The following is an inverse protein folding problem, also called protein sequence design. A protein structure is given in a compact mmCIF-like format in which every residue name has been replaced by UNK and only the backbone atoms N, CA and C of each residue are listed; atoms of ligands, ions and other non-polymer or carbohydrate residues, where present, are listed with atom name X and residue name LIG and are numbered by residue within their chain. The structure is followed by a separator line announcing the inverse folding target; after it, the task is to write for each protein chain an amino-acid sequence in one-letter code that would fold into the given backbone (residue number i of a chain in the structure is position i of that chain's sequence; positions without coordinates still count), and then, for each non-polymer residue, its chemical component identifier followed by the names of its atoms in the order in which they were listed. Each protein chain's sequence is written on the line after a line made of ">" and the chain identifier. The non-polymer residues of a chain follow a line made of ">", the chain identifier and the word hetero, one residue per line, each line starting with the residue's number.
data_IF_672462406693
#
_entry.id   IF_672462406693
#
_cell.length_a   1.000
_cell.length_b   1.000
_cell.length_c   1.000
_cell.angle_alpha   90.00
_cell.angle_beta   90.00
_cell.angle_gamma   90.00
#
_symmetry.space_group_name_H-M   'P 1'
#
loop_
_entity.id
_entity.type
_entity.pdbx_description
1 polymer ?
#
# COMPACT_ATOMS: atom_id res chain seq x y z
N UNK A 1 -20.48 -27.52 24.95
CA UNK A 1 -19.31 -27.14 25.10
C UNK A 1 -18.07 -27.98 24.53
N UNK A 2 -17.94 -27.15 23.21
CA UNK A 2 -17.01 -27.37 22.78
C UNK A 2 -16.12 -26.17 21.98
N UNK A 3 -14.67 -26.11 22.53
CA UNK A 3 -14.47 -24.59 21.65
C UNK A 3 -13.26 -24.66 20.80
N UNK A 4 -13.90 -23.74 19.50
CA UNK A 4 -13.44 -23.49 18.30
C UNK A 4 -12.36 -23.40 17.58
N UNK A 5 -11.16 -24.21 18.73
CA UNK A 5 -9.69 -23.42 18.97
C UNK A 5 -8.63 -24.32 17.57
N UNK A 6 -9.98 -24.94 16.66
CA UNK A 6 -8.39 -25.94 15.99
C UNK A 6 -8.95 -25.27 14.29
N UNK A 7 -9.25 -24.27 13.85
CA UNK A 7 -9.91 -23.43 12.67
C UNK A 7 -8.52 -22.53 12.33
N UNK A 8 -7.63 -22.02 13.24
CA UNK A 8 -7.02 -21.09 13.07
C UNK A 8 -5.31 -21.35 13.03
N UNK A 9 -5.25 -22.53 13.44
CA UNK A 9 -3.83 -22.76 12.94
C UNK A 9 -3.28 -23.26 11.89
N UNK A 10 -4.40 -23.49 10.95
CA UNK A 10 -4.29 -23.63 9.22
C UNK A 10 -3.48 -22.02 8.77
N UNK A 11 -3.21 -20.89 9.29
CA UNK A 11 -2.80 -19.69 8.35
C UNK A 11 -1.44 -19.18 8.68
N UNK A 12 -1.53 -19.16 10.14
CA UNK A 12 -0.14 -18.69 10.69
C UNK A 12 0.32 -19.84 11.85
N UNK A 13 1.50 -20.69 11.41
CA UNK A 13 2.31 -21.22 12.47
C UNK A 13 2.87 -20.34 13.44
N UNK A 14 2.49 -19.93 14.06
CA UNK A 14 3.44 -19.04 15.46
C UNK A 14 2.21 -20.01 16.74
N UNK A 15 3.34 -20.96 16.79
CA UNK A 15 2.63 -21.41 18.19
C UNK A 15 3.97 -21.84 19.07
N UNK A 16 5.38 -21.82 18.45
CA UNK A 16 6.13 -22.57 19.62
C UNK A 16 7.56 -21.60 19.90
N UNK A 17 6.79 -20.45 20.36
CA UNK A 17 7.67 -18.91 21.11
C UNK A 17 7.46 -19.46 22.58
N UNK A 18 7.80 -20.56 23.48
CA UNK A 18 7.39 -20.20 24.67
C UNK A 18 8.93 -19.90 25.39
N UNK A 19 9.33 -19.44 25.93
CA UNK A 19 10.57 -18.96 26.19
C UNK A 19 10.49 -19.96 27.69
N UNK A 20 11.42 -20.88 27.90
CA UNK A 20 11.73 -21.84 29.19
C UNK A 20 12.96 -21.19 29.33
N UNK A 21 13.14 -20.25 31.11
CA UNK A 21 13.90 -20.05 31.78
C UNK A 21 14.67 -20.90 32.07
N UNK A 22 16.30 -21.26 31.85
CA UNK A 22 16.99 -22.16 32.52
C UNK A 22 17.98 -21.83 33.64
N UNK A 23 18.06 -22.74 34.71
CA UNK A 23 19.18 -23.08 35.41
C UNK A 23 19.75 -24.29 35.07
N UNK A 24 21.71 -24.25 35.72
CA UNK A 24 22.40 -25.46 35.24
C UNK A 24 22.84 -26.83 36.00
N UNK A 25 22.71 -28.11 35.94
CA UNK A 25 23.96 -28.58 36.34
C UNK A 25 23.89 -30.21 35.58
N UNK A 26 25.21 -30.43 35.09
CA UNK A 26 24.97 -32.28 35.27
C UNK A 26 26.01 -32.44 33.89
N UNK A 27 27.26 -33.28 34.22
CA UNK A 27 28.28 -34.10 33.21
C UNK A 27 27.36 -35.57 32.44
N UNK A 28 28.29 -35.61 31.70
CA UNK A 28 28.26 -37.15 31.15
C UNK A 28 27.59 -37.47 29.85
N UNK A 29 28.44 -38.32 28.80
CA UNK A 29 28.26 -39.00 27.61
C UNK A 29 28.96 -39.91 27.78
N UNK A 30 29.02 -40.81 26.94
CA UNK A 30 28.12 -41.16 25.28
C UNK A 30 27.42 -42.61 25.54
N UNK A 31 26.20 -42.83 24.54
CA UNK A 31 26.44 -43.80 23.72
C UNK A 31 24.98 -44.59 22.95
N UNK A 32 25.36 -44.76 21.44
CA UNK A 32 24.42 -45.44 20.37
C UNK A 32 23.18 -44.58 19.59
N UNK A 33 23.86 -45.29 18.39
CA UNK A 33 23.19 -44.60 16.68
C UNK A 33 21.80 -45.08 17.19
N UNK A 34 20.73 -43.98 16.33
CA UNK A 34 19.50 -44.58 15.55
C UNK A 34 18.99 -43.23 14.90
N UNK A 35 18.79 -43.47 13.25
CA UNK A 35 18.90 -42.93 12.37
C UNK A 35 17.73 -42.55 12.64
N UNK A 36 17.37 -40.94 12.76
CA UNK A 36 16.31 -40.15 12.25
C UNK A 36 16.76 -39.15 11.22
N UNK A 37 15.94 -39.02 10.25
CA UNK A 37 15.77 -37.93 9.25
C UNK A 37 15.57 -36.61 9.99
N UNK A 38 16.74 -35.61 10.00
CA UNK A 38 16.80 -34.26 10.11
C UNK A 38 15.72 -33.56 9.36
N UNK A 39 14.41 -33.42 9.62
CA UNK A 39 13.64 -32.55 9.13
C UNK A 39 14.43 -31.00 10.12
N UNK A 40 15.24 -29.82 9.00
CA UNK A 40 15.49 -28.96 9.53
C UNK A 40 14.27 -27.99 9.53
N UNK A 41 13.22 -28.54 10.58
CA UNK A 41 12.41 -26.91 11.13
C UNK A 41 13.36 -25.51 11.31
N UNK A 42 13.29 -25.22 9.95
CA UNK A 42 14.38 -23.63 10.16
C UNK A 42 12.82 -22.43 10.99
N UNK A 43 12.44 -22.69 11.95
CA UNK A 43 11.71 -21.38 12.78
C UNK A 43 12.72 -20.47 12.51
N UNK A 44 12.59 -19.60 11.61
CA UNK A 44 12.95 -17.79 11.37
C UNK A 44 12.52 -16.95 12.11
N UNK A 45 14.07 -17.01 13.22
CA UNK A 45 13.64 -16.32 14.02
C UNK A 45 14.17 -14.62 12.83
N UNK A 46 13.11 -13.73 13.24
CA UNK A 46 13.17 -12.48 13.11
C UNK A 46 14.50 -11.89 13.73
N UNK A 47 14.33 -11.04 12.59
CA UNK A 47 15.99 -9.79 13.21
C UNK A 47 15.63 -9.09 14.18
N UNK A 48 16.39 -8.62 15.29
CA UNK A 48 16.23 -7.75 16.13
C UNK A 48 15.99 -6.30 15.42
N UNK A 49 16.04 -5.67 14.09
CA UNK A 49 16.07 -4.91 13.61
C UNK A 49 15.53 -4.83 12.26
N UNK A 50 14.66 -4.29 11.30
CA UNK A 50 14.66 -4.53 9.45
C UNK A 50 14.14 -3.10 9.43
N UNK A 51 15.00 -2.44 8.23
CA UNK A 51 14.65 -1.55 7.70
C UNK A 51 14.79 -1.50 6.12
N UNK A 52 13.48 -0.52 5.96
CA UNK A 52 13.19 -0.53 4.08
C UNK A 52 13.41 0.91 3.39
N UNK A 53 14.37 0.74 2.04
CA UNK A 53 14.69 1.63 1.65
C UNK A 53 13.17 2.41 1.06
N UNK A 54 12.81 3.30 1.86
CA UNK A 54 11.80 4.15 1.13
C UNK A 54 11.68 6.14 0.79
N UNK A 55 11.84 6.24 -0.41
CA UNK A 55 12.18 7.20 -0.95
C UNK A 55 11.19 7.98 -0.16
N UNK A 56 11.88 9.46 0.75
CA UNK A 56 11.44 10.48 1.11
C UNK A 56 10.19 11.04 0.10
N UNK A 57 9.04 11.26 -0.08
CA UNK A 57 8.02 12.31 -0.68
C UNK A 57 7.36 13.54 0.13
N UNK A 58 7.66 14.83 -0.09
CA UNK A 58 7.26 15.69 1.16
C UNK A 58 5.39 16.04 0.19
N UNK A 59 4.27 16.41 0.89
CA UNK A 59 3.22 16.24 0.54
C UNK A 59 3.26 17.71 -0.51
N UNK A 60 2.60 18.09 -0.74
CA UNK A 60 2.43 19.64 -2.00
C UNK A 60 1.15 20.64 -1.31
N UNK A 61 0.26 20.14 -0.84
CA UNK A 61 -0.92 20.44 -0.05
C UNK A 61 -0.92 19.87 1.06
N UNK A 62 -1.98 20.96 1.79
CA UNK A 62 -2.29 20.30 3.25
C UNK A 62 -3.37 19.27 3.36
N UNK A 63 -3.84 18.29 2.14
CA UNK A 63 -4.40 17.22 2.23
C UNK A 63 -4.31 16.30 1.32
N UNK A 64 -3.01 16.35 0.85
CA UNK A 64 -2.08 15.06 -0.25
C UNK A 64 -1.26 14.36 0.74
N UNK A 65 -1.40 14.65 2.05
CA UNK A 65 -0.13 13.85 2.80
C UNK A 65 -0.22 12.27 2.31
N UNK A 66 -2.00 11.49 2.22
CA UNK A 66 -2.00 10.30 1.79
C UNK A 66 -2.03 9.96 0.42
N UNK A 67 -1.53 10.94 -0.57
CA UNK A 67 -1.39 10.86 -1.77
C UNK A 67 0.32 10.95 -1.95
N UNK A 68 0.94 11.39 -0.95
CA UNK A 68 2.25 11.04 -1.16
C UNK A 68 2.66 9.94 -0.37
N UNK A 69 2.16 9.39 0.56
CA UNK A 69 2.86 8.27 1.40
C UNK A 69 2.37 6.88 0.14
N UNK A 70 1.60 6.89 -0.47
CA UNK A 70 0.94 5.66 -1.93
C UNK A 70 1.75 5.98 -2.63
N UNK A 71 2.77 7.76 -3.05
CA UNK A 71 3.74 7.10 -3.91
C UNK A 71 5.02 6.90 -3.28
N UNK A 72 5.38 7.47 -2.45
CA UNK A 72 6.43 6.57 -1.41
C UNK A 72 6.28 5.15 -1.25
N UNK A 73 4.98 4.19 -1.18
CA UNK A 73 4.78 2.89 -1.19
C UNK A 73 4.95 2.47 -2.56
N UNK A 74 4.26 3.01 -3.58
CA UNK A 74 4.80 2.23 -4.87
C UNK A 74 6.21 2.80 -5.38
N UNK A 75 6.66 3.82 -4.98
CA UNK A 75 8.68 3.93 -5.38
C UNK A 75 9.54 2.77 -4.51
N UNK A 76 8.74 2.65 -3.92
CA UNK A 76 9.52 1.52 -2.71
C UNK A 76 9.58 0.32 -3.11
N UNK A 77 8.28 0.47 -3.91
CA UNK A 77 8.21 -1.10 -4.81
C UNK A 77 8.79 -1.49 -6.28
N UNK A 78 9.19 -0.49 -6.70
CA UNK A 78 9.90 -0.30 -8.27
C UNK A 78 8.45 0.41 -8.89
N UNK A 79 7.52 0.36 -8.83
CA UNK A 79 6.58 1.42 -10.04
C UNK A 79 7.08 2.70 -9.36
N UNK A 80 7.50 3.58 -10.39
CA UNK A 80 8.14 4.81 -10.24
C UNK A 80 7.65 5.82 -11.36
N UNK A 81 6.65 5.60 -12.06
CA UNK A 81 6.14 6.04 -13.33
C UNK A 81 4.77 7.47 -12.61
N UNK A 82 4.84 7.82 -11.66
CA UNK A 82 3.51 8.20 -11.10
C UNK A 82 3.80 9.46 -10.46
N UNK A 83 3.10 10.67 -10.31
CA UNK A 83 2.97 11.74 -9.35
C UNK A 83 2.06 11.88 -8.81
N UNK A 84 2.66 12.98 -7.36
CA UNK A 84 1.17 13.08 -6.77
C UNK A 84 0.16 13.81 -7.50
N UNK A 85 0.61 14.42 -8.45
CA UNK A 85 -0.45 15.39 -9.28
C UNK A 85 -1.53 14.13 -9.98
N UNK A 86 -0.86 12.92 -10.20
CA UNK A 86 -1.49 12.12 -11.30
C UNK A 86 -2.20 10.96 -10.64
N UNK A 87 -1.49 11.02 -9.15
CA UNK A 87 -2.61 10.17 -8.23
C UNK A 87 -3.79 10.67 -7.72
N UNK A 88 -3.54 12.16 -7.59
CA UNK A 88 -4.71 13.15 -7.35
C UNK A 88 -5.83 13.09 -8.61
N UNK A 89 -5.29 13.35 -9.93
CA UNK A 89 -6.60 12.94 -11.17
C UNK A 89 -6.99 11.27 -10.81
N UNK A 90 -6.83 10.50 -10.31
CA UNK A 90 -6.78 9.72 -9.93
C UNK A 90 -8.37 9.38 -8.96
N UNK A 91 -7.69 9.41 -7.99
CA UNK A 91 -8.60 9.89 -6.70
C UNK A 91 -9.64 10.43 -6.68
N UNK A 92 -9.72 11.67 -7.47
CA UNK A 92 -10.84 12.32 -7.74
C UNK A 92 -11.36 13.64 -6.91
N UNK A 93 -10.67 13.65 -5.81
CA UNK A 93 -11.10 14.08 -4.24
C UNK A 93 -10.17 14.81 -4.27
N UNK A 94 -10.04 16.19 -2.99
CA UNK A 94 -8.85 16.74 -1.71
C UNK A 94 -9.56 16.24 -0.41
N UNK A 95 -10.69 15.07 -0.09
CA UNK A 95 -11.01 14.56 1.07
C UNK A 95 -10.72 13.37 0.83
N UNK A 96 -9.17 12.92 1.05
CA UNK A 96 -9.08 11.83 1.01
C UNK A 96 -8.80 10.65 2.24
N UNK A 97 -9.66 9.77 2.25
CA UNK A 97 -10.24 8.75 2.97
C UNK A 97 -8.89 7.25 3.12
N UNK A 98 -8.77 6.65 4.15
CA UNK A 98 -8.23 5.41 3.73
C UNK A 98 -8.21 4.50 2.33
N UNK A 99 -9.48 4.83 2.58
CA UNK A 99 -10.25 3.61 1.43
C UNK A 99 -10.12 3.72 0.14
N UNK A 100 -9.87 5.95 0.09
CA UNK A 100 -9.68 5.90 -1.53
C UNK A 100 -7.76 5.73 -1.84
N UNK A 101 -7.16 5.69 -0.29
CA UNK A 101 -5.65 5.21 -0.77
C UNK A 101 -5.28 3.98 -1.43
N UNK A 102 -6.39 2.99 -0.68
CA UNK A 102 -6.30 1.56 -0.83
C UNK A 102 -7.09 1.11 -2.57
N UNK A 103 -8.00 1.86 -3.00
CA UNK A 103 -8.47 2.30 -4.46
C UNK A 103 -7.50 2.69 -5.03
N UNK A 104 -6.27 3.65 -4.39
CA UNK A 104 -5.16 3.71 -5.43
C UNK A 104 -4.28 2.50 -5.63
N UNK A 105 -3.70 2.12 -4.59
CA UNK A 105 -2.81 0.91 -4.52
C UNK A 105 -3.28 -0.14 -5.42
N UNK A 106 -5.00 -0.43 -5.18
CA UNK A 106 -5.19 -1.56 -6.31
C UNK A 106 -4.96 -1.08 -7.36
N UNK A 107 -5.44 -0.01 -7.76
CA UNK A 107 -5.61 0.69 -9.54
C UNK A 107 -3.81 0.01 -9.97
N UNK A 108 -2.99 0.12 -9.08
CA UNK A 108 -1.54 -0.08 -9.63
C UNK A 108 -0.77 -1.87 -9.20
N UNK A 109 -2.44 -2.57 -9.17
CA UNK A 109 -2.32 -3.98 -8.47
C UNK A 109 -1.08 -4.40 -7.99
N UNK A 110 -0.98 -3.52 -6.28
CA UNK A 110 -0.23 -3.89 -5.33
C UNK A 110 -0.70 -4.48 -4.65
N UNK A 111 -0.13 -5.73 -3.83
CA UNK A 111 -0.79 -6.71 -2.91
C UNK A 111 -0.47 -5.76 -1.53
N UNK A 112 -1.76 -5.67 -0.72
CA UNK A 112 -2.14 -5.21 0.39
C UNK A 112 -3.15 -5.81 1.08
N UNK A 113 -3.07 -5.17 2.56
CA UNK A 113 -4.24 -5.59 3.17
C UNK A 113 -4.67 -4.59 4.29
N UNK A 114 -6.20 -3.85 4.47
CA UNK A 114 -6.27 -2.61 4.72
C UNK A 114 -6.95 -3.36 6.29
N UNK A 115 -6.08 -2.90 7.18
CA UNK A 115 -6.95 -2.72 8.64
C UNK A 115 -7.76 -1.50 9.74
N UNK A 116 -8.80 -1.53 10.10
CA UNK A 116 -9.36 -0.92 10.47
C UNK A 116 -10.54 -0.78 11.42
N UNK A 117 -10.78 -0.62 12.90
CA UNK A 117 -11.99 -0.60 13.44
C UNK A 117 -13.36 0.04 13.15
N UNK A 118 -13.20 0.89 11.67
CA UNK A 118 -14.88 1.50 11.61
C UNK A 118 -14.71 0.92 9.74
N UNK A 119 -15.97 0.04 9.50
CA UNK A 119 -16.21 0.07 8.02
C UNK A 119 -17.47 1.04 7.95
N UNK A 120 -16.55 2.13 6.74
CA UNK A 120 -17.45 2.93 6.51
C UNK A 120 -16.50 4.42 7.35
N UNK A 121 -17.67 5.71 6.73
CA UNK A 121 -16.97 6.93 8.01
C UNK A 121 -18.36 7.23 8.76
N UNK A 122 -17.18 7.24 10.10
CA UNK A 122 -17.98 7.31 11.42
C UNK A 122 -18.72 8.35 11.27
N UNK A 123 -20.40 8.54 11.63
CA UNK A 123 -20.76 9.92 11.97
C UNK A 123 -20.71 11.06 13.38
N UNK A 124 -19.59 10.15 14.08
CA UNK A 124 -19.77 10.87 15.49
C UNK A 124 -18.09 11.47 15.21
N UNK A 125 -17.90 11.68 14.05
CA UNK A 125 -16.56 12.24 13.80
C UNK A 125 -17.05 13.95 13.23
N UNK A 126 -18.18 14.23 13.76
CA UNK A 126 -18.61 15.61 13.37
C UNK A 126 -18.50 16.29 14.35
N UNK A 127 -17.77 15.76 15.84
CA UNK A 127 -17.31 16.86 16.63
C UNK A 127 -15.81 17.18 16.50
N UNK A 128 -15.32 16.69 15.80
CA UNK A 128 -13.84 16.84 15.16
C UNK A 128 -13.51 18.06 14.29
N UNK A 129 -13.44 19.38 14.44
CA UNK A 129 -13.43 20.67 13.79
C UNK A 129 -12.45 20.00 12.33
N UNK A 130 -11.59 18.63 12.10
CA UNK A 130 -11.35 18.14 11.04
C UNK A 130 -12.13 17.88 10.19
N UNK A 131 -13.08 17.08 10.71
CA UNK A 131 -14.00 16.42 9.63
C UNK A 131 -15.18 17.19 9.46
N UNK A 132 -15.93 18.19 10.45
CA UNK A 132 -16.85 18.84 10.15
C UNK A 132 -17.27 19.66 9.15
N UNK A 133 -16.58 20.23 7.94
CA UNK A 133 -17.12 20.72 6.99
C UNK A 133 -17.18 19.65 5.50
N UNK A 134 -16.44 18.70 5.69
CA UNK A 134 -16.68 17.51 4.19
C UNK A 134 -17.43 16.39 5.00
N UNK A 135 -17.40 15.80 6.17
CA UNK A 135 -17.87 14.96 6.51
C UNK A 135 -19.73 14.20 5.95
N UNK A 136 -20.41 15.49 5.90
CA UNK A 136 -21.82 14.95 5.07
C UNK A 136 -21.77 14.71 3.73
N UNK A 137 -20.75 15.06 2.99
CA UNK A 137 -20.56 14.73 1.48
C UNK A 137 -19.72 13.41 1.72
N UNK A 138 -18.96 13.47 2.71
CA UNK A 138 -17.89 12.01 2.65
C UNK A 138 -18.62 10.93 2.99
N UNK A 139 -20.00 10.76 4.12
CA UNK A 139 -20.58 9.91 4.52
C UNK A 139 -20.60 8.86 3.31
N UNK A 140 -21.83 9.54 2.74
CA UNK A 140 -22.40 8.63 1.50
C UNK A 140 -21.25 8.27 0.48
N UNK A 141 -20.09 8.70 0.10
CA UNK A 141 -18.85 8.71 -0.47
C UNK A 141 -18.36 7.12 -0.17
N UNK A 142 -17.55 7.46 1.08
CA UNK A 142 -16.90 6.41 1.89
C UNK A 142 -17.98 5.19 1.99
N UNK A 143 -19.31 5.28 2.97
CA UNK A 143 -19.96 4.30 3.03
C UNK A 143 -19.75 3.59 1.42
N UNK A 144 -20.26 3.71 0.52
CA UNK A 144 -20.18 3.62 -1.39
C UNK A 144 -18.79 2.76 -1.78
N UNK A 145 -17.76 3.28 -1.08
CA UNK A 145 -16.70 2.81 -1.12
C UNK A 145 -16.11 1.37 -0.67
N UNK A 146 -16.56 1.63 0.36
CA UNK A 146 -16.12 0.59 1.81
C UNK A 146 -17.59 -0.59 1.22
N UNK A 147 -18.41 -0.58 0.59
CA UNK A 147 -19.34 -1.44 0.29
C UNK A 147 -19.17 -2.31 -0.98
N UNK A 148 -18.34 -1.47 -1.99
CA UNK A 148 -17.43 -2.21 -3.64
C UNK A 148 -16.38 -2.32 -3.34
N UNK A 149 -15.45 -2.05 -2.10
CA UNK A 149 -14.10 -2.77 -2.07
C UNK A 149 -14.05 -3.94 -1.96
N UNK A 150 -14.55 -4.95 -1.81
CA UNK A 150 -14.87 -6.05 -1.78
C UNK A 150 -14.79 -7.25 -3.23
N UNK A 151 -15.90 -6.26 -4.07
CA UNK A 151 -16.04 -6.45 -5.49
C UNK A 151 -14.84 -6.16 -6.16
N UNK A 152 -14.40 -5.08 -5.86
CA UNK A 152 -13.42 -4.46 -6.23
C UNK A 152 -11.74 -5.48 -6.52
N UNK A 153 -12.10 -6.54 -5.14
CA UNK A 153 -10.74 -6.65 -5.04
C UNK A 153 -9.65 -6.59 -3.62
N UNK A 154 -10.36 -5.70 -3.00
CA UNK A 154 -9.68 -5.22 -2.18
C UNK A 154 -9.98 -5.66 -0.72
N UNK A 155 -9.18 -6.82 0.32
CA UNK A 155 -9.35 -7.17 1.24
C UNK A 155 -9.11 -6.10 2.70
N UNK A 156 -10.26 -5.53 3.47
CA UNK A 156 -10.89 -4.96 4.22
C UNK A 156 -10.76 -6.36 5.41
N UNK A 157 -10.37 -5.78 6.70
CA UNK A 157 -10.38 -6.69 7.85
C UNK A 157 -10.33 -5.87 8.79
N UNK A 158 -11.68 -5.84 9.40
CA UNK A 158 -12.35 -4.85 10.43
C UNK A 158 -12.34 -5.38 11.83
N UNK A 159 -10.92 -4.78 12.02
CA UNK A 159 -9.55 -5.25 13.45
C UNK A 159 -9.20 -4.80 14.17
N UNK A 160 -9.12 -4.49 15.40
CA UNK A 160 -7.61 -3.69 15.67
C UNK A 160 -6.45 -4.27 15.68
N UNK A 161 -5.11 -4.17 15.38
CA UNK A 161 -3.63 -4.40 15.37
C UNK A 161 -3.34 -3.80 16.39
N UNK A 162 -1.99 -4.00 17.02
CA UNK A 162 -1.15 -3.47 17.88
C UNK A 162 0.12 -3.31 17.46
N UNK A 163 0.94 -2.36 18.15
CA UNK A 163 2.12 -2.08 17.91
C UNK A 163 3.03 -3.33 17.61
N UNK A 164 2.62 -4.49 18.13
CA UNK A 164 3.38 -5.34 18.53
C UNK A 164 3.34 -6.18 17.30
N UNK A 165 2.06 -6.37 16.60
CA UNK A 165 1.71 -7.15 15.50
C UNK A 165 2.51 -6.54 14.30
N UNK A 166 2.11 -4.81 14.28
CA UNK A 166 2.91 -3.97 13.23
C UNK A 166 4.32 -4.61 13.70
N UNK A 167 5.17 -4.49 14.30
CA UNK A 167 6.66 -4.80 14.54
C UNK A 167 6.77 -5.83 13.93
N UNK A 168 6.26 -7.00 14.34
CA UNK A 168 6.33 -8.19 13.56
C UNK A 168 6.00 -8.24 12.20
N UNK A 169 5.35 -7.40 11.37
CA UNK A 169 5.11 -7.67 10.13
C UNK A 169 6.35 -6.76 9.52
N UNK A 170 6.91 -5.63 10.39
CA UNK A 170 8.02 -5.06 9.16
C UNK A 170 9.37 -5.63 9.80
N UNK A 171 9.37 -6.37 10.91
CA UNK A 171 10.49 -6.97 11.10
C UNK A 171 10.82 -8.43 10.02
N UNK A 172 9.37 -8.58 9.78
CA UNK A 172 9.22 -9.97 8.40
C UNK A 172 10.05 -9.73 7.57
N UNK A 173 10.24 -8.23 6.95
CA UNK A 173 10.83 -7.88 5.87
C UNK A 173 10.14 -7.85 4.76
N UNK A 174 9.05 -8.13 4.91
CA UNK A 174 7.90 -8.57 3.88
C UNK A 174 7.02 -6.98 3.42
N UNK A 175 7.30 -6.13 4.36
CA UNK A 175 5.89 -5.62 4.54
C UNK A 175 7.08 -4.09 5.02
N UNK A 176 5.86 -2.81 4.31
CA UNK A 176 6.00 -1.55 4.76
C UNK A 176 4.89 -1.11 5.21
N UNK A 177 3.81 -0.49 5.83
CA UNK A 177 2.61 -0.05 6.48
C UNK A 177 2.29 1.89 6.15
N UNK A 178 1.34 2.32 5.74
CA UNK A 178 0.58 3.27 5.33
C UNK A 178 -0.42 3.43 6.49
N UNK A 179 0.04 4.29 7.51
CA UNK A 179 -1.04 4.49 9.17
C UNK A 179 -1.18 6.06 8.81
N UNK A 180 -2.88 6.00 9.25
CA UNK A 180 -3.39 7.27 9.64
C UNK A 180 -3.13 7.52 11.19
N UNK A 181 -2.66 8.66 11.53
CA UNK A 181 -1.90 8.85 13.17
C UNK A 181 -3.02 10.38 13.41
N UNK A 182 -3.21 10.60 14.57
CA UNK A 182 -3.38 12.56 14.68
C UNK A 182 -1.91 13.02 14.75
N UNK A 183 -1.89 13.49 13.94
CA UNK A 183 -0.48 14.57 14.05
C UNK A 183 0.04 15.25 15.20
N UNK A 184 -1.33 15.68 16.03
CA UNK A 184 -0.65 16.63 17.08
C UNK A 184 0.17 15.82 18.13
N UNK A 185 -0.37 14.43 17.97
CA UNK A 185 0.26 13.44 19.14
C UNK A 185 1.71 13.42 18.38
N UNK A 186 2.10 13.02 17.29
CA UNK A 186 3.10 12.78 16.34
C UNK A 186 3.81 13.48 16.52
N UNK A 187 3.31 14.68 16.79
CA UNK A 187 4.46 16.09 16.79
C UNK A 187 4.92 16.44 18.29
N UNK A 188 4.77 15.61 19.36
CA UNK A 188 4.36 16.14 20.70
C UNK A 188 5.27 14.75 21.15
N UNK A 189 5.96 13.70 20.25
CA UNK A 189 6.69 12.69 21.05
C UNK A 189 8.27 13.73 20.72
N UNK A 190 8.53 14.55 19.75
CA UNK A 190 9.85 15.64 19.33
C UNK A 190 9.48 16.38 20.37
N UNK A 191 8.82 16.81 21.12
CA UNK A 191 8.65 17.63 21.72
C UNK A 191 8.38 17.59 23.67
N UNK A 192 8.53 16.27 23.87
CA UNK A 192 8.64 16.21 25.08
C UNK A 192 9.95 15.03 25.15
N UNK A 193 10.55 14.53 24.23
CA UNK A 193 12.66 14.16 24.16
C UNK A 193 13.09 15.59 25.01
N UNK A 194 12.78 16.71 24.16
CA UNK A 194 13.31 18.37 24.04
C UNK A 194 13.45 18.68 25.83
N UNK A 195 11.93 19.00 26.16
CA UNK A 195 11.50 19.63 27.45
C UNK A 195 10.27 19.03 28.66
N UNK A 196 11.05 18.36 29.74
CA UNK A 196 11.05 18.48 30.60
C UNK A 196 9.32 17.81 30.37
N UNK A 197 8.45 15.96 31.01
CA UNK A 197 7.20 15.53 31.05
C UNK A 197 6.91 15.98 32.24
N UNK A 198 5.53 16.75 31.84
CA UNK A 198 4.52 17.01 32.94
C UNK A 198 3.46 17.93 32.48
N UNK A 199 3.68 18.77 31.80
CA UNK A 199 2.95 19.76 31.40
C UNK A 199 2.05 19.54 29.81
N UNK A 200 0.75 18.79 29.86
CA UNK A 200 -0.37 19.18 28.72
C UNK A 200 -1.37 17.97 28.88
N UNK A 201 -2.29 18.15 29.97
CA UNK A 201 -3.51 17.47 30.06
C UNK A 201 -4.33 18.41 29.27
N UNK A 202 -4.61 19.01 27.75
CA UNK A 202 -5.18 19.70 27.64
C UNK A 202 -5.84 18.90 26.13
N UNK A 203 -6.99 19.13 26.42
CA UNK A 203 -7.57 18.24 25.20
C UNK A 203 -6.97 18.42 23.58
N UNK A 204 -6.22 17.61 23.13
CA UNK A 204 -4.90 17.61 21.95
C UNK A 204 -6.27 17.68 21.34
N UNK A 205 -6.65 18.60 20.34
CA UNK A 205 -7.49 17.89 18.92
C UNK A 205 -6.80 16.75 17.71
N UNK A 206 -8.10 16.78 17.06
CA UNK A 206 -7.78 15.77 16.01
C UNK A 206 -7.23 16.40 14.84
N UNK A 207 -6.11 16.13 14.06
CA UNK A 207 -5.79 16.55 12.47
C UNK A 207 -4.87 14.86 12.04
N UNK A 208 -6.14 14.76 11.45
CA UNK A 208 -5.39 13.34 10.22
C UNK A 208 -4.58 13.41 9.69
N UNK A 209 -3.63 12.93 9.84
CA UNK A 209 -2.39 12.58 9.00
C UNK A 209 -2.04 11.42 8.73
N UNK A 210 -0.89 10.90 7.24
CA UNK A 210 -1.05 9.89 7.30
C UNK A 210 0.77 9.86 7.10
N UNK A 211 1.23 8.74 7.16
CA UNK A 211 2.37 8.73 7.11
C UNK A 211 3.01 7.07 6.90
N UNK A 212 4.01 7.07 6.68
CA UNK A 212 4.74 5.45 6.31
C UNK A 212 5.72 5.37 7.07
N UNK A 213 5.22 3.62 7.41
CA UNK A 213 6.19 2.75 8.63
C UNK A 213 6.93 2.00 7.59
N UNK A 214 8.45 2.08 8.07
CA UNK A 214 9.59 1.31 6.77
C UNK A 214 10.28 0.67 7.43
N UNK A 215 10.46 0.65 9.19
CA UNK A 215 11.46 -0.19 9.79
C UNK A 215 10.69 -0.46 11.14
N UNK A 216 12.12 -0.74 12.07
CA UNK A 216 11.41 -1.29 13.27
C UNK A 216 12.51 -1.67 13.96
N UNK A 217 12.79 -1.40 15.17
CA UNK A 217 14.45 -1.61 16.07
C UNK A 217 13.65 -2.06 17.02
N UNK A 218 13.97 -3.48 17.65
CA UNK A 218 13.73 -3.85 18.83
C UNK A 218 14.75 -3.66 19.81
N UNK A 219 15.73 -3.06 20.18
CA UNK A 219 16.24 -3.07 20.61
C UNK A 219 16.52 -1.07 21.51
N UNK A 220 15.58 -0.47 20.52
CA UNK A 220 15.32 0.98 20.93
C UNK A 220 13.76 0.83 21.19
N UNK A 221 13.13 -0.59 20.77
CA UNK A 221 11.11 -0.10 20.75
C UNK A 221 10.96 1.35 19.69
N UNK A 222 11.46 1.62 18.72
CA UNK A 222 11.49 2.93 17.63
C UNK A 222 11.13 1.71 16.15
N UNK A 223 9.95 2.56 15.42
CA UNK A 223 9.72 2.56 14.15
C UNK A 223 10.61 3.53 13.66
N UNK A 224 11.03 3.26 12.47
CA UNK A 224 11.41 4.04 11.52
C UNK A 224 10.18 4.42 10.19
N UNK A 225 10.34 5.85 10.06
CA UNK A 225 8.89 6.32 9.36
C UNK A 225 9.23 7.37 8.23
N UNK A 226 8.55 7.53 7.59
CA UNK A 226 8.66 8.89 6.86
C UNK A 226 7.11 9.51 6.96
N UNK A 227 7.71 10.88 6.84
CA UNK A 227 6.45 11.99 7.26
C UNK A 227 6.28 12.93 6.08
N UNK A 228 5.59 12.69 5.00
CA UNK A 228 5.50 13.77 4.21
C UNK A 228 4.98 15.31 4.11
N UNK A 229 4.91 15.55 5.67
CA UNK A 229 4.84 17.07 6.24
C UNK A 229 6.14 18.04 6.67
N UNK A 230 7.03 16.90 6.99
CA UNK A 230 8.58 17.37 7.04
C UNK A 230 9.64 17.51 5.88
N UNK A 231 10.58 18.11 5.95
CA UNK A 231 11.49 17.46 5.21
C UNK A 231 12.97 16.55 5.69
N UNK A 232 12.70 16.05 6.86
CA UNK A 232 13.88 15.11 7.23
C UNK A 232 13.53 13.72 6.55
N UNK A 233 14.16 13.43 6.20
CA UNK A 233 13.88 12.13 5.22
C UNK A 233 14.27 10.86 5.90
N UNK A 234 14.42 10.58 7.11
CA UNK A 234 14.60 10.03 8.08
C UNK A 234 14.08 10.01 9.92
N UNK A 235 12.82 9.48 10.27
CA UNK A 235 12.21 10.14 11.43
C UNK A 235 12.03 8.46 12.19
N UNK A 236 12.41 8.78 13.46
CA UNK A 236 12.36 7.56 14.04
C UNK A 236 11.33 8.12 15.56
N UNK A 237 10.38 6.93 16.11
CA UNK A 237 9.40 7.44 17.10
C UNK A 237 9.26 5.79 17.94
N UNK A 238 9.08 5.93 19.32
CA UNK A 238 8.74 5.05 20.02
C UNK A 238 7.50 4.29 19.63
N UNK A 239 7.38 3.15 19.58
CA UNK A 239 6.17 2.33 19.74
C UNK A 239 4.88 2.55 20.36
N UNK A 240 5.21 3.36 21.70
CA UNK A 240 3.88 3.86 22.46
C UNK A 240 3.84 5.48 21.64
N UNK A 241 4.13 6.09 21.19
CA UNK A 241 4.06 7.18 20.61
C UNK A 241 3.25 7.25 19.31
N UNK A 242 3.79 6.03 18.35
CA UNK A 242 2.49 5.53 17.29
C UNK A 242 1.42 4.92 17.77
N UNK A 243 1.49 4.49 18.70
CA UNK A 243 0.23 3.75 19.01
C UNK A 243 -0.56 4.91 19.66
N UNK A 244 -0.12 5.46 20.82
CA UNK A 244 -1.07 6.36 21.02
C UNK A 244 -1.86 7.75 19.77
N UNK A 245 -0.91 7.50 19.00
CA UNK A 245 -0.85 8.27 18.01
C UNK A 245 -2.53 7.94 16.84
N UNK A 246 -1.99 6.74 16.59
CA UNK A 246 -2.55 5.72 15.35
C UNK A 246 -4.06 5.26 16.14
N UNK A 247 -4.40 5.05 17.66
CA UNK A 247 -5.60 4.69 18.22
C UNK A 247 -6.30 5.57 18.91
N UNK A 248 -6.20 7.37 18.45
CA UNK A 248 -6.55 8.35 18.72
C UNK A 248 -7.81 8.15 18.21
N UNK A 249 -8.99 8.86 18.59
CA UNK A 249 -10.33 9.31 17.81
C UNK A 249 -10.36 10.17 16.85
N UNK A 250 -10.78 9.42 15.66
CA UNK A 250 -10.65 10.15 14.28
C UNK A 250 -9.76 9.16 13.58
N UNK A 251 -9.15 8.18 13.58
CA UNK A 251 -8.18 7.78 12.97
C UNK A 251 -9.02 6.35 12.58
N UNK A 252 -10.01 5.77 12.84
CA UNK A 252 -10.32 4.73 12.70
C UNK A 252 -9.06 3.51 12.50
N UNK A 253 -7.84 3.78 13.51
CA UNK A 253 -7.01 2.43 14.10
C UNK A 253 -6.84 2.11 12.33
N UNK A 254 -6.73 3.21 11.37
CA UNK A 254 -6.39 3.03 9.90
C UNK A 254 -4.95 2.24 9.28
N UNK A 255 -5.01 1.25 9.14
CA UNK A 255 -4.02 1.01 8.51
C UNK A 255 -3.85 0.10 7.06
N UNK A 256 -2.93 0.61 6.20
CA UNK A 256 -2.50 -0.34 4.73
C UNK A 256 -1.19 -0.56 5.10
N UNK A 257 -0.96 -2.33 5.33
CA UNK A 257 -0.38 -3.23 5.17
C UNK A 257 0.36 -3.38 3.54
N UNK A 258 1.07 -2.79 3.38
CA UNK A 258 1.79 -3.03 2.14
C UNK A 258 2.82 -4.01 1.53
N UNK A 259 2.65 -4.83 1.02
CA UNK A 259 3.55 -5.90 0.73
C UNK A 259 4.52 -5.64 -0.13
N UNK A 260 6.05 -5.89 0.01
CA UNK A 260 7.03 -5.81 -0.93
C UNK A 260 7.12 -7.08 -1.88
N UNK A 261 6.62 -8.13 -1.87
CA UNK A 261 6.65 -9.06 -2.64
C UNK A 261 6.29 -9.01 -4.24
N UNK A 262 5.90 -7.61 -4.36
CA UNK A 262 5.19 -7.36 -5.86
C UNK A 262 6.31 -6.52 -6.55
N UNK A 263 7.38 -6.15 -5.76
CA UNK A 263 8.73 -5.71 -6.75
C UNK A 263 9.21 -6.95 -7.61
N UNK A 264 8.92 -8.39 -7.34
CA UNK A 264 9.54 -9.23 -8.27
C UNK A 264 8.47 -9.70 -9.40
N UNK A 265 7.43 -9.79 -8.99
CA UNK A 265 5.79 -10.45 -9.80
C UNK A 265 6.23 -8.79 -10.91
N UNK A 266 6.27 -7.89 -10.84
CA UNK A 266 6.26 -6.67 -11.70
C UNK A 266 7.21 -6.61 -12.77
N UNK A 267 8.35 -7.41 -12.02
CA UNK A 267 9.75 -7.53 -13.12
C UNK A 267 9.21 -8.65 -14.03
N UNK A 268 8.53 -9.64 -13.42
CA UNK A 268 7.95 -10.77 -14.62
C UNK A 268 7.40 -10.57 -15.40
N UNK A 269 6.17 -9.67 -14.64
CA UNK A 269 4.96 -9.10 -15.69
C UNK A 269 5.17 -8.16 -16.86
N UNK A 270 6.07 -7.30 -16.14
CA UNK A 270 6.77 -6.26 -17.55
C UNK A 270 7.56 -6.59 -18.55
N UNK A 271 8.54 -7.38 -18.18
CA UNK A 271 9.02 -8.75 -18.93
C UNK A 271 7.93 -9.17 -20.01
N UNK A 272 7.38 -9.73 -19.03
CA UNK A 272 6.34 -10.46 -20.35
C UNK A 272 4.93 -9.50 -20.59
N UNK A 273 5.32 -8.02 -20.24
CA UNK A 273 4.33 -6.85 -21.45
C UNK A 273 5.05 -6.90 -22.52
N UNK A 274 6.11 -6.41 -21.66
CA UNK A 274 7.31 -6.00 -23.41
C UNK A 274 7.81 -7.28 -24.36
N UNK A 275 7.70 -8.18 -23.76
CA UNK A 275 7.41 -9.25 -25.14
C UNK A 275 6.67 -9.29 -25.82
N UNK A 276 4.93 -9.38 -24.96
CA UNK A 276 3.90 -9.39 -25.66
C UNK A 276 3.81 -8.51 -26.31
N UNK A 277 4.01 -7.19 -26.19
CA UNK A 277 4.13 -6.10 -27.11
C UNK A 277 5.31 -6.26 -28.52
N UNK A 278 6.43 -6.56 -27.98
CA UNK A 278 7.12 -6.93 -29.06
C UNK A 278 7.42 -8.28 -30.31
N UNK A 279 6.65 -9.02 -29.52
CA UNK A 279 5.80 -10.65 -30.32
C UNK A 279 4.89 -10.25 -31.03
N UNK A 280 3.32 -9.18 -30.30
CA UNK A 280 2.60 -8.59 -31.28
C UNK A 280 2.99 -8.06 -32.41
N UNK A 281 4.13 -6.67 -32.32
CA UNK A 281 4.51 -5.64 -33.08
C UNK A 281 5.17 -6.90 -34.41
N UNK A 282 6.23 -8.31 -34.13
CA UNK A 282 6.54 -9.10 -34.79
C UNK A 282 5.85 -9.83 -35.61
N UNK A 283 4.46 -10.34 -34.97
CA UNK A 283 2.83 -11.09 -35.93
C UNK A 283 2.89 -9.99 -37.05
N UNK A 284 2.27 -8.93 -36.58
CA UNK A 284 1.58 -7.28 -37.43
C UNK A 284 2.61 -7.31 -38.16
N UNK A 285 4.04 -7.39 -38.24
CA UNK A 285 4.91 -7.09 -39.61
C UNK A 285 5.10 -8.32 -40.18
N UNK A 286 4.59 -9.50 -40.01
CA UNK A 286 4.80 -10.90 -40.36
C UNK A 286 3.28 -11.12 -41.40
N UNK A 287 1.96 -10.20 -40.51
CA UNK A 287 1.08 -10.73 -41.52
C UNK A 287 1.02 -9.73 -43.17
N UNK A 288 1.75 -8.79 -42.53
CA UNK A 288 1.95 -7.24 -43.74
C UNK A 288 3.09 -7.52 -44.87
N UNK A 289 3.66 -8.76 -44.81
CA UNK A 289 4.41 -9.17 -45.78
C UNK A 289 4.17 -9.97 -46.56
N UNK A 290 3.97 -9.46 -48.06
CA UNK A 290 3.94 -9.89 -49.20
C UNK A 290 4.95 -8.63 -49.91
N UNK A 291 6.30 -8.74 -50.58
CA UNK A 291 6.69 -8.49 -51.74
C UNK A 291 7.87 -7.69 -51.02
N UNK A 292 9.10 -8.25 -51.31
CA UNK A 292 10.52 -7.84 -51.84
C UNK A 292 11.29 -7.23 -50.87
N UNK A 293 12.77 -8.21 -50.63
CA UNK A 293 13.83 -8.11 -50.82
C UNK A 293 14.80 -7.30 -51.23
N UNK A 294 14.62 -6.04 -50.21
CA UNK A 294 16.07 -5.06 -50.58
C UNK A 294 16.45 -4.74 -48.80
N UNK A 295 17.78 -5.77 -49.05
CA UNK A 295 18.88 -5.66 -48.01
C UNK A 295 19.12 -3.51 -47.58
N UNK A 296 18.86 -2.97 -47.06
CA UNK A 296 19.47 -2.21 -45.99
C UNK A 296 20.01 -2.20 -44.71
N UNK A 297 21.42 -2.40 -44.56
CA UNK A 297 21.81 -2.48 -42.98
C UNK A 297 21.46 -0.87 -42.35
N UNK A 298 21.36 -0.74 -40.84
CA UNK A 298 21.65 0.48 -40.74
C UNK A 298 23.03 0.87 -40.24
N UNK A 299 22.82 2.03 -40.34
CA UNK A 299 23.96 3.20 -39.85
C UNK A 299 23.64 3.89 -39.03
N UNK A 300 24.09 4.12 -37.73
CA UNK A 300 24.03 5.18 -36.41
C UNK A 300 22.74 5.65 -35.85
N UNK A 301 22.17 5.55 -35.06
CA UNK A 301 21.68 5.59 -33.86
C UNK A 301 20.59 7.00 -33.85
N UNK A 302 19.83 7.15 -33.96
CA UNK A 302 18.43 7.95 -33.36
C UNK A 302 17.15 7.46 -33.30
N UNK A 303 16.69 7.19 -31.85
CA UNK A 303 15.00 7.20 -31.87
C UNK A 303 14.31 8.36 -32.39
N UNK A 304 13.38 7.84 -33.44
CA UNK A 304 12.74 8.88 -34.39
C UNK A 304 11.33 9.04 -33.23
N UNK A 305 10.74 10.20 -32.62
CA UNK A 305 9.17 10.04 -32.31
C UNK A 305 8.25 9.65 -33.16
N UNK A 306 7.39 9.00 -33.45
CA UNK A 306 6.36 9.02 -34.10
C UNK A 306 5.28 9.35 -33.67
N UNK A 307 4.71 10.97 -34.03
CA UNK A 307 3.51 11.47 -34.18
C UNK A 307 2.30 10.59 -34.96
N UNK A 308 1.38 9.91 -34.06
CA UNK A 308 0.35 9.44 -34.46
C UNK A 308 -0.50 10.38 -35.21
N UNK A 309 -0.20 10.44 -36.37
CA UNK A 309 -1.39 11.72 -36.90
C UNK A 309 -2.97 11.14 -37.60
N UNK A 310 -3.75 10.56 -36.51
CA UNK A 310 -5.48 10.29 -37.13
C UNK A 310 -6.12 10.71 -37.97
N UNK A 311 -5.74 10.06 -39.28
CA UNK A 311 -6.91 11.35 -40.81
C UNK A 311 -7.73 10.48 -40.42
N UNK A 312 -9.29 11.03 -40.53
CA UNK A 312 -10.97 10.98 -40.79
C UNK A 312 -11.08 10.82 -41.98
N UNK A 313 -11.53 9.37 -42.48
CA UNK A 313 -12.13 9.00 -43.51
C UNK A 313 -13.44 9.71 -43.56
N UNK A 314 -13.59 10.42 -44.12
CA UNK A 314 -14.79 11.18 -45.46
C UNK A 314 -15.34 10.20 -46.71
N UNK A 315 -15.81 8.93 -46.65
CA UNK A 315 -16.14 8.65 -47.72
C UNK A 315 -17.98 8.36 -47.74
N UNK A 316 -18.45 9.38 -48.80
CA UNK A 316 -19.62 8.97 -49.66
C UNK A 316 -19.40 8.54 -50.94
N UNK A 317 -20.24 7.40 -51.03
CA UNK A 317 -20.73 6.89 -52.44
C UNK A 317 -22.72 6.56 -52.30
N UNK A 318 -22.87 7.61 -53.33
CA UNK A 318 -24.04 7.20 -53.34
C UNK A 318 -24.62 6.18 -54.16
N UNK A 319 -25.65 5.09 -53.90
CA UNK A 319 -27.12 4.52 -54.82
C UNK A 319 -28.01 4.96 -54.39
N UNK A 320 -29.48 5.04 -55.12
CA UNK A 320 -30.54 5.32 -54.96
C UNK A 320 -31.17 3.92 -55.42
N UNK A 321 -32.18 4.55 -54.47
CA UNK A 321 -33.57 4.11 -54.54
C UNK A 321 -34.87 3.11 -53.99
N UNK A 322 -35.94 3.50 -53.95
CA UNK A 322 -37.44 3.07 -53.56
C UNK A 322 -37.33 3.05 -51.94
N UNK A 323 -37.77 4.29 -51.57
CA UNK A 323 -39.37 3.67 -50.47
C UNK A 323 -40.42 4.67 -50.78
N UNK A 324 -41.74 4.15 -50.76
CA UNK A 324 -43.13 4.97 -51.59
C UNK A 324 -43.80 4.95 -50.12
N UNK A 325 -44.16 5.83 -49.57
CA UNK A 325 -45.04 5.80 -48.14
C UNK A 325 -46.35 6.32 -48.79
N UNK A 326 -47.79 5.85 -48.49
CA UNK A 326 -49.05 6.32 -48.62
C UNK A 326 -49.30 7.07 -47.04
N UNK A 327 -49.75 8.62 -47.96
CA UNK A 327 -50.32 9.25 -47.52
C UNK A 327 -51.63 8.86 -46.44
N UNK A 328 -51.70 9.76 -45.43
CA UNK A 328 -53.26 9.67 -45.09
C UNK A 328 -54.19 10.68 -46.08
N UNK A 329 -55.39 9.78 -45.93
CA UNK A 329 -56.79 9.93 -45.55
C UNK A 329 -57.54 9.50 -44.94
#
# INVERSE_FOLDING_TARGET
>A
MWPLYLLLNKILNIQDLVVEEGKPDGLVQPSSSSSSRKCEDASAVLPCSHFVQVPHVKQLHSWDCGLACVLMALNAIGINNCSIQGLADLCCTSSIWTVDLAYLLQKYSVSFSFYTVTLGANPNYSVETFYKEQLPTDLVRVDMLFQKAREEGISIECRSIDEREISLFILSGKYIAIALVNQYKLSHSWLEDAILPGLNGGNSGYAGHYIVICGYDASTDEFEIRDPATSRKHERMSSRCLEDARKSFGTDEDLLLVSQLGATRFRSLQACFSLFLTLRAAVVMREEGDVDDTLITPSHGRWCRVKMLMRRSSGRQAIRSAFREPGKR
#
